data_IF_216976245487
#
_entry.id   IF_216976245487
#
_cell.length_a   1.000
_cell.length_b   1.000
_cell.length_c   1.000
_cell.angle_alpha   90.00
_cell.angle_beta   90.00
_cell.angle_gamma   90.00
#
_symmetry.space_group_name_H-M   'P 1'
#
loop_
_entity.id
_entity.type
_entity.pdbx_description
1 polymer ?
#
# COMPACT_ATOMS: atom_id res chain seq x y z
N UNK A 1 -6.49 12.13 18.59
CA UNK A 1 -6.37 10.79 17.71
C UNK A 1 -5.75 11.00 16.54
N UNK A 2 -5.96 12.45 15.53
CA UNK A 2 -5.76 12.38 14.41
C UNK A 2 -4.29 12.23 14.05
N UNK A 3 -3.25 12.85 14.85
CA UNK A 3 -2.02 12.94 14.56
C UNK A 3 -1.63 11.77 14.39
N UNK A 4 -1.73 10.54 15.01
CA UNK A 4 -1.05 9.34 14.66
C UNK A 4 -1.50 8.65 13.35
N UNK A 5 -2.63 9.24 13.12
CA UNK A 5 -2.82 8.35 11.58
C UNK A 5 -2.82 9.49 10.08
N UNK A 6 -2.85 10.68 10.64
CA UNK A 6 -1.62 11.64 9.98
C UNK A 6 -0.19 11.69 9.40
N UNK A 7 0.60 10.94 10.50
CA UNK A 7 1.83 10.71 10.34
C UNK A 7 2.04 8.93 9.37
N UNK A 8 1.15 7.76 10.05
CA UNK A 8 0.99 6.89 9.05
C UNK A 8 0.67 7.26 7.67
N UNK A 9 0.09 7.90 7.33
CA UNK A 9 -0.39 8.17 5.99
C UNK A 9 0.90 9.05 5.53
N UNK A 10 1.34 9.90 5.99
CA UNK A 10 2.54 10.72 5.60
C UNK A 10 3.58 9.69 5.45
N UNK A 11 3.41 8.94 6.54
CA UNK A 11 5.06 7.51 6.19
C UNK A 11 4.70 6.59 5.05
N UNK A 12 3.76 6.28 4.91
CA UNK A 12 2.83 5.30 3.96
C UNK A 12 3.53 5.99 2.14
N UNK A 13 3.35 7.22 1.85
CA UNK A 13 3.04 8.01 1.15
C UNK A 13 5.07 8.12 0.40
N UNK A 14 5.61 8.80 2.16
CA UNK A 14 6.92 8.43 1.90
C UNK A 14 7.70 7.27 1.34
N UNK A 15 7.13 6.42 1.50
CA UNK A 15 7.30 4.80 1.15
C UNK A 15 7.44 4.45 -0.48
N UNK A 16 5.81 4.77 -0.89
CA UNK A 16 5.76 5.04 -2.27
C UNK A 16 6.70 5.73 -3.22
N UNK A 17 6.70 7.02 -2.57
CA UNK A 17 7.90 8.11 -3.72
C UNK A 17 9.28 7.16 -3.58
N UNK A 18 9.66 6.41 -2.71
CA UNK A 18 10.68 5.57 -2.66
C UNK A 18 10.61 4.50 -3.79
N UNK A 19 9.35 3.95 -3.78
CA UNK A 19 9.05 2.95 -4.59
C UNK A 19 9.09 3.71 -6.12
N UNK A 20 8.79 4.94 -6.15
CA UNK A 20 8.56 5.61 -7.46
C UNK A 20 10.09 5.83 -8.00
N UNK A 21 10.76 6.41 -6.93
CA UNK A 21 12.58 6.34 -7.18
C UNK A 21 12.95 5.46 -7.63
N UNK A 22 12.93 3.89 -6.74
CA UNK A 22 13.06 2.62 -7.24
C UNK A 22 13.20 2.54 -8.30
N UNK A 23 11.89 2.22 -9.02
CA UNK A 23 11.60 2.11 -10.22
C UNK A 23 11.91 3.18 -11.45
N UNK A 24 12.24 4.37 -11.68
CA UNK A 24 12.08 5.18 -12.43
C UNK A 24 14.01 5.06 -12.48
N UNK A 25 15.10 4.68 -12.00
CA UNK A 25 16.27 4.62 -12.03
C UNK A 25 16.77 3.17 -12.12
N UNK A 26 15.73 2.58 -12.46
CA UNK A 26 15.60 0.74 -12.94
C UNK A 26 16.01 0.71 -14.33
N UNK A 27 16.81 0.58 -14.99
CA UNK A 27 16.98 0.28 -16.81
C UNK A 27 16.76 -1.32 -16.63
N UNK A 28 15.12 -1.25 -16.40
CA UNK A 28 14.62 -3.25 -16.89
C UNK A 28 13.63 -3.22 -17.76
N UNK A 29 13.83 -3.69 -18.91
CA UNK A 29 13.35 -3.98 -20.29
C UNK A 29 12.07 -5.12 -19.96
N UNK A 30 11.84 -5.56 -19.32
CA UNK A 30 10.53 -6.51 -18.74
C UNK A 30 9.08 -5.99 -19.26
N UNK A 31 8.40 -6.37 -20.02
CA UNK A 31 7.15 -5.75 -20.42
C UNK A 31 6.52 -5.69 -19.20
N UNK A 32 6.36 -6.57 -18.05
CA UNK A 32 5.84 -6.93 -16.96
C UNK A 32 6.52 -5.65 -15.49
N UNK A 33 7.58 -5.00 -15.96
CA UNK A 33 8.20 -4.22 -15.68
C UNK A 33 7.71 -2.65 -15.34
N UNK A 34 7.70 -2.54 -17.18
CA UNK A 34 7.15 -1.12 -18.02
C UNK A 34 5.86 -1.50 -17.04
N UNK A 35 4.93 -2.44 -17.24
CA UNK A 35 3.75 -2.09 -17.42
C UNK A 35 3.46 -1.97 -15.91
N UNK A 36 4.30 -2.64 -14.48
CA UNK A 36 4.06 -2.52 -13.54
C UNK A 36 4.35 -0.68 -12.86
N UNK A 37 5.53 0.15 -13.54
CA UNK A 37 5.88 1.52 -13.42
C UNK A 37 4.87 2.42 -13.88
N UNK A 38 4.30 1.89 -15.02
CA UNK A 38 3.11 2.53 -15.20
C UNK A 38 1.78 2.70 -14.66
N UNK A 39 1.54 1.85 -14.44
CA UNK A 39 0.70 1.63 -13.22
C UNK A 39 0.91 1.94 -12.35
N UNK A 40 1.57 1.75 -11.49
CA UNK A 40 2.49 2.43 -10.28
C UNK A 40 2.12 4.04 -9.97
N UNK A 41 3.05 4.46 -11.16
CA UNK A 41 2.90 6.22 -11.45
C UNK A 41 1.29 6.55 -11.23
N UNK A 42 -0.04 5.88 -11.98
CA UNK A 42 -0.85 6.38 -12.31
C UNK A 42 -1.61 6.70 -11.46
N UNK A 43 -1.17 5.19 -9.93
CA UNK A 43 -2.22 5.30 -8.93
C UNK A 43 -1.59 6.00 -7.89
N UNK A 44 -0.28 6.23 -7.87
CA UNK A 44 0.48 7.30 -7.06
C UNK A 44 -0.18 8.92 -7.12
N UNK A 45 -0.76 9.22 -8.34
CA UNK A 45 -1.06 10.41 -8.80
C UNK A 45 -2.41 10.59 -8.77
N UNK A 46 -2.98 9.47 -8.27
CA UNK A 46 -4.27 9.13 -7.94
C UNK A 46 -4.32 9.37 -6.78
N UNK A 47 -3.63 8.69 -5.65
CA UNK A 47 -3.56 8.43 -4.40
C UNK A 47 -3.44 10.36 -3.58
N UNK A 48 -2.75 11.07 -4.42
CA UNK A 48 -2.37 12.04 -3.84
C UNK A 48 -3.42 12.78 -4.30
N UNK A 49 -4.04 12.82 -5.20
CA UNK A 49 -5.12 14.02 -5.53
C UNK A 49 -6.37 13.47 -4.73
N UNK A 50 -6.44 12.26 -4.31
CA UNK A 50 -7.73 11.65 -3.17
C UNK A 50 -8.09 12.26 -1.98
N UNK A 51 -9.42 13.10 -1.98
CA UNK A 51 -9.83 13.47 -0.61
C UNK A 51 -9.85 12.26 0.46
N UNK A 52 -10.23 10.94 -0.03
CA UNK A 52 -9.66 9.61 0.65
C UNK A 52 -9.15 8.70 -0.08
N UNK A 53 -8.15 8.34 0.15
CA UNK A 53 -7.01 7.54 -0.42
C UNK A 53 -7.52 6.23 -0.21
N UNK A 54 -7.65 5.45 -1.42
CA UNK A 54 -7.99 3.94 -1.55
C UNK A 54 -6.86 3.30 -1.57
N UNK A 55 -5.92 2.60 -0.80
CA UNK A 55 -4.81 1.77 -1.33
C UNK A 55 -4.69 0.89 -1.52
N UNK A 56 -6.12 0.22 -1.83
CA UNK A 56 -6.32 -1.41 -2.05
C UNK A 56 -5.17 -1.75 -3.01
N UNK A 57 -4.90 -1.17 -3.87
CA UNK A 57 -3.86 -1.78 -5.08
C UNK A 57 -2.61 -1.83 -4.78
N UNK A 58 -2.25 -0.62 -4.23
CA UNK A 58 -0.94 -0.69 -3.05
C UNK A 58 -0.82 -2.22 -2.30
N UNK A 59 -1.83 -2.26 -1.71
CA UNK A 59 -1.89 -3.56 -0.73
C UNK A 59 -1.77 -4.64 -1.72
N UNK A 60 -2.40 -5.09 -2.92
CA UNK A 60 -2.34 -6.10 -3.77
C UNK A 60 -0.87 -6.49 -4.03
N UNK A 61 -0.03 -5.23 -4.84
CA UNK A 61 1.10 -5.15 -5.33
C UNK A 61 2.51 -5.52 -4.92
N UNK A 62 2.30 -5.00 -3.08
CA UNK A 62 3.44 -5.40 -2.44
C UNK A 62 2.74 -6.40 -1.07
N UNK A 63 1.68 -7.29 -1.30
CA UNK A 63 1.70 -8.27 -0.59
C UNK A 63 2.47 -9.50 -0.96
N UNK A 64 2.76 -10.17 -0.23
CA UNK A 64 4.25 -11.60 0.09
C UNK A 64 3.86 -12.36 -1.14
N UNK A 65 4.80 -12.46 -2.24
CA UNK A 65 4.45 -13.00 -3.26
C UNK A 65 4.22 -12.32 -4.32
N UNK A 66 3.91 -11.30 -4.40
CA UNK A 66 3.04 -10.04 -5.66
C UNK A 66 4.08 -9.83 -6.29
N UNK A 67 3.64 -9.22 -7.03
CA UNK A 67 3.93 -8.41 -8.10
C UNK A 67 5.65 -7.38 -7.76
N UNK A 68 5.29 -6.87 -6.81
CA UNK A 68 6.83 -6.57 -6.05
C UNK A 68 7.93 -7.20 -5.72
N UNK A 69 7.45 -8.25 -5.23
CA UNK A 69 8.26 -9.76 -4.84
C UNK A 69 9.04 -10.22 -6.28
N UNK A 70 8.19 -10.41 -7.03
CA UNK A 70 8.31 -11.21 -8.59
C UNK A 70 9.41 -10.42 -8.86
N UNK A 71 9.34 -8.66 -9.31
CA UNK A 71 10.29 -7.69 -9.90
C UNK A 71 11.13 -7.38 -9.32
N UNK A 72 11.29 -7.12 -8.65
CA UNK A 72 12.43 -6.68 -7.40
C UNK A 72 13.41 -7.75 -6.37
N UNK A 73 12.94 -8.94 -6.34
CA UNK A 73 13.16 -9.84 -5.70
C UNK A 73 14.18 -9.70 -4.24
N UNK A 74 15.37 -10.28 -3.89
CA UNK A 74 15.69 -9.65 -2.70
C UNK A 74 16.17 -8.21 -2.36
N UNK A 75 16.41 -7.41 -3.88
CA UNK A 75 16.70 -5.69 -3.43
C UNK A 75 15.24 -5.02 -2.90
N UNK A 76 14.13 -5.44 -3.39
CA UNK A 76 12.99 -4.75 -2.85
C UNK A 76 12.26 -5.23 -1.56
N UNK A 77 12.82 -6.27 -1.24
CA UNK A 77 12.21 -7.41 -0.10
C UNK A 77 12.01 -6.22 1.24
N UNK A 78 12.65 -5.38 1.84
CA UNK A 78 12.85 -4.34 2.85
C UNK A 78 11.71 -3.35 2.86
N UNK A 79 11.89 -2.71 1.31
CA UNK A 79 10.91 -1.49 1.00
C UNK A 79 9.38 -2.03 0.47
N UNK A 80 9.45 -3.25 0.07
CA UNK A 80 8.58 -3.92 -0.05
C UNK A 80 7.36 -3.98 0.74
N UNK A 81 7.93 -4.70 1.91
CA UNK A 81 7.57 -5.33 2.88
C UNK A 81 7.06 -3.38 3.95
N UNK A 82 7.90 -3.03 4.39
CA UNK A 82 7.06 -1.58 4.77
C UNK A 82 6.12 -0.92 3.93
N UNK A 83 5.83 -0.64 2.91
CA UNK A 83 4.45 -0.43 2.06
C UNK A 83 3.72 -1.48 2.39
N UNK A 84 3.96 -3.01 2.16
CA UNK A 84 2.25 -3.72 2.51
C UNK A 84 2.09 -3.52 4.17
N UNK A 85 3.11 -2.94 5.02
CA UNK A 85 2.52 -3.46 6.53
C UNK A 85 1.76 -2.05 6.99
N UNK A 86 2.31 -0.77 6.20
CA UNK A 86 1.45 0.34 6.21
C UNK A 86 0.04 0.15 5.58
N UNK A 87 -0.11 -0.02 4.39
CA UNK A 87 -0.60 -0.36 3.86
C UNK A 87 -2.31 -1.31 4.31
N UNK A 88 -1.48 -2.09 4.52
CA UNK A 88 -2.76 -3.35 5.61
C UNK A 88 -2.62 -2.63 6.84
N UNK A 89 -2.76 -1.76 7.65
CA UNK A 89 -2.48 -1.16 8.52
C UNK A 89 -3.85 -0.39 8.32
N UNK A 90 -3.48 0.28 7.09
CA UNK A 90 -4.62 1.92 6.60
C UNK A 90 -6.02 0.94 6.09
N UNK A 91 -5.23 -0.49 5.64
CA UNK A 91 -6.91 -1.16 5.16
C UNK A 91 -7.94 -1.23 6.22
N UNK A 92 -7.06 -2.09 7.31
CA UNK A 92 -7.84 -2.45 8.67
C UNK A 92 -8.41 -1.37 9.23
N UNK A 93 -7.71 0.33 9.08
CA UNK A 93 -8.24 0.93 10.05
C UNK A 93 -9.40 1.56 9.28
N UNK A 94 -9.80 1.13 7.73
CA UNK A 94 -10.99 1.82 7.49
C UNK A 94 -12.25 0.79 7.79
N UNK A 95 -11.68 -0.69 7.61
CA UNK A 95 -12.50 -1.60 8.06
C UNK A 95 -12.98 -1.49 9.77
N UNK A 96 -12.08 -1.03 10.71
CA UNK A 96 -12.57 -0.19 12.12
C UNK A 96 -13.40 0.71 11.90
N UNK A 97 -13.97 1.33 11.07
CA UNK A 97 -14.47 2.61 11.35
C UNK A 97 -15.81 1.84 12.39
N UNK A 98 -16.08 3.33 13.55
CA UNK A 98 -17.09 3.00 14.42
C UNK A 98 -18.55 2.95 13.77
N UNK A 99 -19.43 1.40 13.86
CA UNK A 99 -20.37 1.51 12.86
C UNK A 99 -20.23 0.70 11.76
N UNK A 100 -19.57 -0.10 11.31
CA UNK A 100 -19.16 -0.94 10.42
C UNK A 100 -18.89 -2.53 11.39
N UNK A 101 -20.21 -3.14 11.12
CA UNK A 101 -20.42 -4.60 12.19
C UNK A 101 -19.47 -5.24 11.38
N UNK A 102 -18.14 -5.41 12.57
CA UNK A 102 -16.94 -6.89 12.41
C UNK A 102 -18.02 -7.73 12.89
N UNK A 103 -18.29 -8.66 11.75
CA UNK A 103 -18.23 -10.13 12.07
C UNK A 103 -17.26 -10.69 12.09
N UNK A 104 -16.75 -10.44 13.32
CA UNK A 104 -15.79 -11.15 13.87
C UNK A 104 -16.78 -12.98 14.25
N UNK A 105 -16.15 -13.98 13.88
CA UNK A 105 -17.11 -15.11 14.00
C UNK A 105 -17.74 -15.49 15.13
N UNK A 106 -18.78 -15.02 15.41
CA UNK A 106 -19.64 -16.22 15.59
C UNK A 106 -20.30 -15.92 17.56
N UNK A 107 -19.63 -14.74 17.93
CA UNK A 107 -20.16 -14.27 19.15
C UNK A 107 -20.50 -13.38 19.47
N UNK A 108 -21.62 -12.73 19.63
CA UNK A 108 -22.53 -11.24 19.90
C UNK A 108 -21.79 -10.84 21.70
N UNK A 109 -21.26 -10.38 22.17
CA UNK A 109 -21.36 -9.75 23.35
C UNK A 109 -21.47 -8.29 23.11
N UNK A 110 -22.04 -7.53 24.18
CA UNK A 110 -22.80 -5.94 24.10
C UNK A 110 -21.47 -5.74 25.39
N UNK A 111 -21.23 -4.55 25.25
CA UNK A 111 -20.69 -3.50 26.53
C UNK A 111 -21.50 -2.38 26.05
#
# INVERSE_FOLDING_TARGET
>A
MDYWKAFELYALFNDLDRVMAVVEHRDDTRIDFIAFKDWFRDELSELEGANVPDFSRVWLWFAPGSDWDRLMGKQGFELGRSVFKRADRWKRSQEFVPGSIVSLGGEYGWS
#
